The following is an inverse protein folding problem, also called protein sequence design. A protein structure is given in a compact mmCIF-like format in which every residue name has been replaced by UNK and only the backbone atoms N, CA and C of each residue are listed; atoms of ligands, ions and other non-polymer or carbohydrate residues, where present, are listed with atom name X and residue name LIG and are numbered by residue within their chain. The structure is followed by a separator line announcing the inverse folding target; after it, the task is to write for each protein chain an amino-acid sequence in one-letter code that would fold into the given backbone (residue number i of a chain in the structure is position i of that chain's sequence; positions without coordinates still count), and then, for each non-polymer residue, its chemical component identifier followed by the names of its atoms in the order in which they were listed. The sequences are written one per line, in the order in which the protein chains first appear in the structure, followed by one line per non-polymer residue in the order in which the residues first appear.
data_IF_943031192553
#
_entry.id   IF_943031192553
#
_cell.length_a   1.000
_cell.length_b   1.000
_cell.length_c   1.000
_cell.angle_alpha   90.00
_cell.angle_beta   90.00
_cell.angle_gamma   90.00
#
_symmetry.space_group_name_H-M   'P 1'
#
loop_
_entity.id
_entity.type
_entity.pdbx_description
1 polymer ?
#
# COMPACT_ATOMS: atom_id res chain seq x y z
N UNK A 1 -12.32 1.19 -5.72
CA UNK A 1 -14.49 1.91 -6.20
C UNK A 1 -14.50 2.91 -6.77
N UNK A 2 -14.06 3.75 -7.29
CA UNK A 2 -14.00 5.05 -8.44
C UNK A 2 -14.40 4.28 -9.72
N UNK A 3 -13.52 3.44 -9.92
CA UNK A 3 -13.54 2.56 -11.51
C UNK A 3 -14.37 2.00 -11.35
N UNK A 4 -14.99 1.01 -10.64
CA UNK A 4 -15.81 0.14 -10.67
C UNK A 4 -17.68 0.87 -10.57
N UNK A 5 -17.69 1.90 -10.47
CA UNK A 5 -18.53 2.87 -10.37
C UNK A 5 -18.43 3.30 -11.99
N UNK A 6 -18.31 3.29 -12.82
CA UNK A 6 -17.73 4.06 -14.22
C UNK A 6 -17.23 4.60 -14.16
N UNK A 7 -16.12 5.27 -13.10
CA UNK A 7 -15.19 6.31 -12.92
C UNK A 7 -14.06 6.00 -13.91
N UNK A 8 -14.03 6.35 -15.55
CA UNK A 8 -12.72 5.74 -16.15
C UNK A 8 -12.37 7.10 -16.85
N UNK A 9 -12.95 8.30 -16.58
CA UNK A 9 -12.70 9.22 -17.17
C UNK A 9 -11.66 10.14 -16.11
N UNK A 10 -10.69 10.62 -16.78
CA UNK A 10 -9.82 11.91 -16.18
C UNK A 10 -10.83 12.79 -15.51
N UNK A 11 -11.55 13.14 -16.00
CA UNK A 11 -12.80 14.42 -15.38
C UNK A 11 -13.56 14.24 -14.47
N UNK A 12 -13.45 12.06 -13.98
CA UNK A 12 -13.80 12.22 -12.54
C UNK A 12 -13.06 12.18 -11.32
N UNK A 13 -12.03 12.25 -11.84
CA UNK A 13 -10.93 12.69 -10.77
C UNK A 13 -10.74 14.05 -10.68
N UNK A 14 -10.59 15.17 -11.63
CA UNK A 14 -11.13 16.19 -11.51
C UNK A 14 -11.90 16.88 -10.37
N UNK A 15 -13.21 16.06 -11.03
CA UNK A 15 -14.36 16.69 -10.48
C UNK A 15 -14.12 16.45 -8.57
N UNK A 16 -14.03 15.10 -8.34
CA UNK A 16 -13.44 14.71 -7.52
C UNK A 16 -12.61 15.18 -6.55
N UNK A 17 -11.76 15.78 -7.29
CA UNK A 17 -10.53 16.43 -6.63
C UNK A 17 -11.25 18.16 -6.37
N UNK A 18 -11.97 19.10 -7.10
CA UNK A 18 -12.75 19.86 -6.86
C UNK A 18 -13.89 19.46 -5.79
N UNK A 19 -14.62 18.66 -5.45
CA UNK A 19 -15.37 18.38 -4.14
C UNK A 19 -14.31 18.18 -2.92
N UNK A 20 -13.41 17.47 -2.95
CA UNK A 20 -12.73 17.46 -1.91
C UNK A 20 -11.91 18.33 -1.26
N UNK A 21 -11.58 19.72 -2.63
CA UNK A 21 -11.29 20.83 -2.01
C UNK A 21 -12.36 21.53 -1.33
N UNK A 22 -13.25 21.76 -2.04
CA UNK A 22 -14.35 22.55 -0.97
C UNK A 22 -14.87 21.82 -0.15
N UNK A 23 -15.04 20.31 0.35
CA UNK A 23 -15.12 19.84 1.24
C UNK A 23 -14.00 20.21 2.88
N UNK A 24 -12.86 20.26 2.24
CA UNK A 24 -11.84 20.99 3.30
C UNK A 24 -12.44 22.59 3.80
N UNK A 25 -13.36 23.51 3.39
CA UNK A 25 -14.27 24.43 4.21
C UNK A 25 -15.30 24.17 4.79
N UNK A 26 -15.87 22.63 4.58
CA UNK A 26 -17.05 21.97 5.46
C UNK A 26 -16.34 20.95 6.58
N UNK A 27 -14.75 20.69 6.86
CA UNK A 27 -14.13 20.27 7.97
C UNK A 27 -14.75 20.78 9.39
N UNK A 28 -14.56 21.78 9.50
CA UNK A 28 -15.13 22.63 10.78
C UNK A 28 -16.83 21.78 11.17
N UNK A 29 -17.96 21.92 10.37
CA UNK A 29 -19.08 21.11 10.06
C UNK A 29 -18.98 19.12 10.69
N UNK A 30 -17.83 18.63 10.24
CA UNK A 30 -17.20 17.37 10.22
C UNK A 30 -16.64 17.25 11.78
N UNK A 31 -16.59 17.86 12.53
CA UNK A 31 -15.70 17.72 13.92
C UNK A 31 -16.67 17.31 15.01
N UNK A 32 -18.19 17.58 14.75
CA UNK A 32 -19.56 17.47 15.35
C UNK A 32 -19.78 15.98 15.38
N UNK A 33 -18.68 15.28 14.44
CA UNK A 33 -19.59 13.98 14.51
C UNK A 33 -19.16 13.45 15.61
N UNK A 34 -19.67 12.56 16.01
CA UNK A 34 -19.07 11.56 17.09
C UNK A 34 -18.61 10.24 16.34
N UNK A 35 -17.28 10.16 17.44
CA UNK A 35 -16.30 8.79 16.71
C UNK A 35 -16.97 7.64 16.42
N UNK A 36 -18.08 7.40 17.42
CA UNK A 36 -18.79 6.08 17.19
C UNK A 36 -19.63 6.04 15.65
N UNK A 37 -20.09 6.92 15.04
CA UNK A 37 -20.39 6.97 13.93
C UNK A 37 -19.47 6.43 12.76
N UNK A 38 -17.91 6.90 13.05
CA UNK A 38 -16.90 6.46 12.11
C UNK A 38 -16.60 4.72 11.78
N UNK A 39 -16.75 4.54 13.04
CA UNK A 39 -16.14 2.73 13.67
C UNK A 39 -17.16 1.93 12.33
N UNK A 40 -18.17 1.94 11.88
CA UNK A 40 -18.41 1.27 10.83
C UNK A 40 -17.94 1.15 9.40
N UNK A 41 -17.84 2.50 9.12
CA UNK A 41 -16.82 2.98 7.72
C UNK A 41 -15.59 2.28 8.06
N UNK A 42 -14.96 2.25 9.36
CA UNK A 42 -13.56 1.78 9.04
C UNK A 42 -14.07 0.34 9.10
N UNK A 43 -14.54 -0.45 9.44
CA UNK A 43 -14.75 -1.85 9.57
C UNK A 43 -14.91 -2.49 8.25
N UNK A 44 -15.97 -1.68 7.23
CA UNK A 44 -16.07 -2.03 6.00
C UNK A 44 -14.63 -1.92 4.99
N UNK A 45 -13.92 -0.75 5.51
CA UNK A 45 -12.58 -0.47 4.58
C UNK A 45 -11.62 -1.88 4.83
N UNK A 46 -11.73 -2.44 6.12
CA UNK A 46 -10.72 -3.41 6.60
C UNK A 46 -11.01 -4.74 6.04
N UNK A 47 -12.71 -5.04 6.10
CA UNK A 47 -12.89 -5.89 5.18
C UNK A 47 -12.92 -6.32 3.91
N UNK A 48 -12.47 -4.63 3.16
CA UNK A 48 -11.77 -4.71 1.75
C UNK A 48 -10.29 -4.90 1.76
N UNK A 49 -9.73 -4.73 2.38
CA UNK A 49 -8.33 -5.13 3.02
C UNK A 49 -7.80 -7.00 2.79
N UNK A 50 -8.76 -6.98 3.29
CA UNK A 50 -8.84 -9.12 2.99
C UNK A 50 -9.14 -9.46 1.19
N UNK A 51 -9.48 -8.72 0.90
CA UNK A 51 -9.77 -8.97 -0.75
C UNK A 51 -8.32 -8.65 -1.56
N UNK A 52 -7.66 -7.33 -0.86
CA UNK A 52 -6.23 -7.63 -1.52
C UNK A 52 -5.48 -8.89 -1.32
N UNK A 53 -5.33 -9.15 0.17
CA UNK A 53 -4.27 -10.31 0.47
C UNK A 53 -5.20 -11.70 0.04
N UNK A 54 -6.18 -11.71 -0.56
CA UNK A 54 -6.61 -13.10 -1.83
C UNK A 54 -6.09 -12.94 -3.12
N UNK A 55 -6.01 -11.56 -3.30
CA UNK A 55 -5.40 -11.52 -4.95
C UNK A 55 -4.08 -12.03 -5.39
N UNK A 56 -3.12 -12.24 -3.83
CA UNK A 56 -1.51 -12.57 -3.96
C UNK A 56 -1.50 -14.02 -4.41
N UNK A 57 -0.52 -14.41 -5.28
CA UNK A 57 -0.47 -16.02 -5.68
C UNK A 57 0.66 -16.69 -5.01
N UNK A 58 -0.12 -16.96 -3.79
CA UNK A 58 -0.13 -18.04 -2.92
C UNK A 58 1.21 -19.32 -3.39
N UNK A 59 0.96 -19.49 -4.81
CA UNK A 59 1.53 -20.60 -5.25
C UNK A 59 3.21 -20.18 -6.13
N UNK A 60 3.16 -19.29 -5.91
CA UNK A 60 4.71 -18.78 -6.12
C UNK A 60 5.57 -18.10 -5.22
N UNK A 61 6.58 -19.27 -5.00
CA UNK A 61 7.25 -18.84 -3.67
C UNK A 61 8.29 -17.47 -4.00
N UNK A 62 8.06 -16.68 -5.31
CA UNK A 62 8.50 -15.18 -5.48
C UNK A 62 7.51 -14.47 -4.71
N UNK A 63 6.78 -15.19 -4.96
CA UNK A 63 5.60 -13.62 -4.14
C UNK A 63 5.42 -13.90 -2.91
N UNK A 64 4.61 -15.16 -2.66
CA UNK A 64 4.24 -15.39 -1.28
C UNK A 64 5.37 -15.02 -0.09
N UNK A 65 6.57 -15.19 -0.09
CA UNK A 65 7.52 -15.00 1.16
C UNK A 65 7.84 -13.66 1.24
N UNK A 66 7.90 -12.91 -0.34
CA UNK A 66 7.91 -11.22 0.66
C UNK A 66 7.15 -10.88 1.28
N UNK A 67 5.41 -11.40 0.45
CA UNK A 67 4.02 -11.03 1.26
C UNK A 67 4.10 -11.05 2.85
N UNK A 68 4.37 -12.64 3.10
CA UNK A 68 4.47 -12.97 4.56
C UNK A 68 5.20 -12.27 5.02
N UNK A 69 6.34 -11.80 4.73
CA UNK A 69 7.40 -10.85 5.52
C UNK A 69 6.94 -9.77 5.96
N UNK A 70 6.18 -9.23 4.74
CA UNK A 70 5.15 -7.42 4.97
C UNK A 70 4.69 -7.66 6.36
N UNK A 71 3.65 -8.77 6.02
CA UNK A 71 2.58 -9.22 6.91
C UNK A 71 3.02 -9.22 8.57
N UNK A 72 4.36 -10.02 8.55
CA UNK A 72 5.07 -10.10 10.29
C UNK A 72 5.62 -8.59 10.48
N UNK A 73 6.45 -8.15 9.40
CA UNK A 73 7.57 -6.87 10.21
C UNK A 73 6.28 -6.18 10.07
N UNK A 74 5.17 -6.04 9.49
CA UNK A 74 4.09 -4.49 9.52
C UNK A 74 3.70 -4.85 11.53
N UNK A 75 3.29 -5.92 12.17
CA UNK A 75 2.88 -6.22 13.63
C UNK A 75 4.25 -5.91 14.11
N UNK A 76 5.13 -5.82 13.75
CA UNK A 76 6.79 -6.26 14.42
C UNK A 76 6.53 -4.34 15.04
N UNK A 77 6.87 -3.62 13.38
CA UNK A 77 7.43 -2.28 13.35
C UNK A 77 6.26 -1.24 13.48
N UNK A 78 5.26 -1.56 13.62
CA UNK A 78 4.09 -0.72 14.02
C UNK A 78 3.86 0.64 12.52
N UNK A 79 4.80 -0.09 11.70
CA UNK A 79 5.35 1.08 10.64
C UNK A 79 5.06 0.61 9.29
N UNK A 80 4.37 0.47 8.54
CA UNK A 80 3.99 -0.18 7.20
C UNK A 80 5.13 0.31 6.28
N UNK A 81 5.10 1.50 6.07
CA UNK A 81 6.61 1.31 5.14
C UNK A 81 7.36 1.05 5.30
N UNK A 82 8.14 0.55 6.45
CA UNK A 82 9.41 -0.19 6.89
C UNK A 82 9.03 -1.65 6.19
N UNK A 83 8.21 -2.04 6.47
CA UNK A 83 8.07 -3.47 6.29
C UNK A 83 7.96 -3.36 5.19
N UNK A 84 6.80 -2.66 4.20
CA UNK A 84 6.85 -2.37 2.47
C UNK A 84 8.40 -2.71 1.95
N UNK A 85 9.27 -1.55 2.76
CA UNK A 85 10.60 -2.03 2.03
C UNK A 85 11.48 -2.88 2.82
N UNK A 86 11.46 -3.72 3.33
CA UNK A 86 11.64 -5.10 3.79
C UNK A 86 11.56 -5.99 2.82
N UNK A 87 10.16 -6.25 2.37
CA UNK A 87 9.66 -7.15 1.35
C UNK A 87 9.83 -6.94 0.01
N UNK A 88 9.50 -5.76 -0.48
CA UNK A 88 10.11 -5.07 -1.48
C UNK A 88 11.80 -5.90 -1.83
N UNK A 89 12.79 -5.36 -0.72
CA UNK A 89 14.38 -5.83 -0.69
C UNK A 89 14.04 -7.60 -0.68
N UNK A 90 13.56 -8.36 0.18
CA UNK A 90 13.23 -9.92 0.42
C UNK A 90 13.03 -9.93 -1.04
N UNK A 91 12.23 -9.77 -2.04
CA UNK A 91 11.66 -10.19 -3.25
C UNK A 91 12.44 -10.35 -4.33
N UNK A 92 13.17 -8.55 -4.34
CA UNK A 92 14.62 -8.48 -5.35
C UNK A 92 15.59 -10.03 -4.91
N UNK A 93 15.90 -10.20 -3.59
CA UNK A 93 17.12 -11.19 -3.74
C UNK A 93 16.90 -12.43 -4.10
N UNK A 94 15.23 -12.86 -3.91
CA UNK A 94 14.89 -14.00 -4.30
C UNK A 94 14.71 -14.17 -5.49
N UNK A 95 14.33 -13.00 -6.59
CA UNK A 95 14.70 -12.71 -8.12
C UNK A 95 16.32 -13.36 -8.36
N UNK A 96 16.77 -12.42 -7.77
CA UNK A 96 17.91 -13.04 -8.00
C UNK A 96 18.69 -14.06 -7.63
N UNK A 97 18.23 -14.87 -6.78
CA UNK A 97 18.76 -15.97 -6.03
C UNK A 97 18.14 -17.49 -7.66
N UNK A 98 17.02 -17.16 -7.69
CA UNK A 98 16.15 -17.69 -8.78
C UNK A 98 16.68 -17.73 -9.99
N UNK A 99 17.56 -16.85 -10.27
CA UNK A 99 18.17 -16.08 -11.97
C UNK A 99 16.99 -15.68 -12.39
N UNK A 100 15.28 -15.48 -12.44
CA UNK A 100 14.36 -15.36 -13.02
C UNK A 100 14.05 -14.05 -13.52
N UNK A 101 15.19 -13.06 -13.97
CA UNK A 101 15.11 -11.99 -14.51
C UNK A 101 14.33 -11.69 -15.15
N UNK A 102 13.61 -12.47 -15.59
CA UNK A 102 12.27 -12.19 -16.60
C UNK A 102 11.10 -11.34 -15.95
N UNK A 103 11.02 -11.93 -14.83
CA UNK A 103 9.94 -11.16 -13.96
C UNK A 103 10.63 -9.59 -13.43
N UNK A 104 11.29 -9.48 -13.68
CA UNK A 104 12.00 -8.09 -12.95
C UNK A 104 11.68 -7.06 -13.74
N UNK A 105 10.56 -6.98 -13.86
CA UNK A 105 10.47 -5.21 -14.99
C UNK A 105 11.58 -4.14 -14.18
N UNK A 106 12.34 -3.36 -14.80
CA UNK A 106 13.01 -1.80 -14.40
C UNK A 106 12.04 -1.31 -13.51
N UNK A 107 11.21 -1.31 -13.19
CA UNK A 107 10.26 -0.38 -12.28
C UNK A 107 10.55 -1.22 -10.97
N UNK A 108 10.70 -2.80 -10.56
CA UNK A 108 10.78 -3.15 -9.41
C UNK A 108 12.56 -3.03 -8.84
N UNK A 109 13.57 -2.74 -9.96
CA UNK A 109 14.42 -2.13 -9.43
C UNK A 109 14.59 -1.02 -9.13
N UNK A 110 14.24 -0.30 -9.76
CA UNK A 110 13.84 1.26 -8.94
C UNK A 110 13.08 1.24 -7.64
N UNK A 111 12.75 0.31 -7.56
CA UNK A 111 11.77 0.56 -6.35
C UNK A 111 12.52 -0.27 -5.05
N UNK A 112 13.68 -1.39 -5.75
CA UNK A 112 14.26 -1.67 -5.09
C UNK A 112 15.22 -0.45 -4.37
N UNK A 113 15.71 0.50 -5.20
CA UNK A 113 16.86 1.44 -4.89
C UNK A 113 16.47 2.17 -4.08
N UNK A 114 15.01 2.74 -4.10
CA UNK A 114 13.93 3.25 -3.35
C UNK A 114 14.09 2.90 -1.91
N UNK A 115 14.01 1.58 -1.81
CA UNK A 115 13.45 1.11 -0.54
C UNK A 115 15.31 1.00 0.20
N UNK A 116 15.81 0.91 -0.89
CA UNK A 116 17.42 0.79 0.23
C UNK A 116 18.09 2.18 0.63
N UNK A 117 17.77 2.98 -0.47
CA UNK A 117 17.70 4.50 0.05
C UNK A 117 17.11 4.86 1.56
N UNK A 118 15.66 4.86 1.29
CA UNK A 118 14.49 5.12 2.22
C UNK A 118 15.07 4.40 3.70
N UNK A 119 15.58 2.88 3.47
CA UNK A 119 16.36 2.02 5.01
C UNK A 119 17.65 2.83 5.33
N UNK A 120 18.39 3.17 4.21
CA UNK A 120 19.51 3.96 5.13
C UNK A 120 18.97 5.19 5.47
N UNK A 121 18.82 6.27 4.96
CA UNK A 121 17.68 7.23 5.58
C UNK A 121 17.60 7.10 6.89
N UNK A 122 16.35 6.20 7.30
CA UNK A 122 15.85 5.79 8.44
C UNK A 122 16.96 5.34 9.53
N UNK A 123 17.68 4.78 8.87
CA UNK A 123 19.19 4.50 9.95
C UNK A 123 19.86 5.34 10.69
N UNK A 124 19.98 6.31 9.51
CA UNK A 124 20.73 7.40 9.54
C UNK A 124 20.32 8.43 10.43
N UNK A 125 18.93 8.65 10.39
CA UNK A 125 18.02 9.50 10.79
C UNK A 125 17.84 9.10 12.37
N UNK A 126 18.04 8.41 13.04
CA UNK A 126 17.93 7.81 14.70
C UNK A 126 18.78 8.61 15.20
#
# INVERSE_FOLDING_TARGET
MGIAAGGKTGITAVVYAGCAILAIFLLPLFRSIPMVALAPVFIAIGLSFVKFAQEINWKDVLESIPAIVVIIMTMVTWNIAIALMWGIIIQLCLCVAVWKFEKTNAGLWTLGVVSLVGLVLFYIGQ
#
